data_IF_042717393328
#
_entry.id   IF_042717393328
#
_cell.length_a   1.000
_cell.length_b   1.000
_cell.length_c   1.000
_cell.angle_alpha   90.00
_cell.angle_beta   90.00
_cell.angle_gamma   90.00
#
_symmetry.space_group_name_H-M   'P 1'
#
loop_
_entity.id
_entity.type
_entity.pdbx_description
1 polymer ?
#
# COMPACT_ATOMS: atom_id res chain seq x y z
N UNK A 1 9.15 7.42 4.92
CA UNK A 1 8.43 6.80 5.31
C UNK A 1 9.59 5.49 6.28
N UNK A 2 8.53 5.06 6.83
CA UNK A 2 9.43 4.32 8.34
C UNK A 2 8.13 2.97 8.96
N UNK A 3 8.99 1.70 8.72
CA UNK A 3 9.20 0.65 8.72
C UNK A 3 9.38 -0.26 9.86
N UNK A 4 8.70 -1.24 10.65
CA UNK A 4 9.09 -1.62 11.62
C UNK A 4 8.26 -3.25 11.74
N UNK A 5 8.56 -4.33 12.40
CA UNK A 5 7.91 -5.39 12.51
C UNK A 5 6.72 -5.19 13.75
N UNK A 6 5.64 -5.41 13.41
CA UNK A 6 4.45 -5.23 14.51
C UNK A 6 4.36 -5.70 15.82
N UNK A 7 5.21 -6.87 15.71
CA UNK A 7 5.63 -7.87 16.96
C UNK A 7 6.10 -7.53 18.24
N UNK A 8 7.96 -6.97 17.45
CA UNK A 8 8.64 -7.08 17.51
C UNK A 8 9.24 -5.49 17.96
N UNK A 9 8.85 -4.30 16.90
CA UNK A 9 8.67 -3.34 17.21
C UNK A 9 10.06 -2.53 16.28
N UNK A 10 10.71 -4.13 16.00
CA UNK A 10 12.06 -3.45 15.48
C UNK A 10 12.07 -3.45 13.97
N UNK A 11 13.01 -2.14 13.52
CA UNK A 11 12.91 -1.35 12.37
C UNK A 11 13.34 -1.95 11.29
N UNK A 12 12.59 -2.06 10.31
CA UNK A 12 13.04 -1.85 8.96
C UNK A 12 13.92 -1.07 8.38
N UNK A 13 14.64 -1.36 7.18
CA UNK A 13 14.81 -0.11 6.45
C UNK A 13 14.15 -0.52 4.80
N UNK A 14 14.04 0.56 4.01
CA UNK A 14 13.37 0.39 3.03
C UNK A 14 14.05 -1.04 2.13
N UNK A 15 15.59 -0.95 2.09
CA UNK A 15 15.97 -1.74 1.41
C UNK A 15 15.62 -3.50 1.97
N UNK A 16 15.75 -3.46 2.79
CA UNK A 16 14.92 -4.83 3.66
C UNK A 16 13.55 -5.16 3.62
N UNK A 17 13.27 -4.13 2.99
CA UNK A 17 11.38 -4.70 2.40
C UNK A 17 11.66 -5.51 0.74
N UNK A 18 12.65 -4.98 0.36
CA UNK A 18 12.58 -5.49 -0.97
C UNK A 18 12.74 -7.23 -1.45
N UNK A 19 13.24 -8.27 0.10
CA UNK A 19 13.10 -9.32 -0.17
C UNK A 19 11.96 -10.25 0.19
N UNK A 20 11.32 -9.30 0.81
CA UNK A 20 9.51 -9.87 1.13
C UNK A 20 8.94 -9.31 -0.22
N UNK A 21 9.86 -8.83 -0.95
CA UNK A 21 9.05 -8.35 -2.59
C UNK A 21 8.12 -7.29 -2.72
N UNK A 22 8.25 -6.17 -1.41
CA UNK A 22 7.90 -4.70 -1.14
C UNK A 22 8.78 -3.86 -1.57
N UNK A 23 8.29 -3.04 -2.66
CA UNK A 23 9.51 -1.98 -3.52
C UNK A 23 8.46 -0.49 -3.06
N UNK A 24 10.31 0.22 -2.87
CA UNK A 24 9.35 1.61 -2.25
C UNK A 24 10.74 2.27 -3.03
N UNK A 25 9.90 3.83 -3.16
CA UNK A 25 11.04 4.89 -3.89
C UNK A 25 10.07 6.15 -3.51
N UNK A 26 11.16 6.67 -3.01
CA UNK A 26 10.78 8.70 -2.17
C UNK A 26 10.56 9.29 -3.87
N UNK A 27 9.69 9.95 -3.58
CA UNK A 27 9.79 10.40 -5.56
C UNK A 27 8.95 11.69 -4.73
N UNK A 28 9.47 13.18 -5.12
CA UNK A 28 9.21 14.44 -4.84
C UNK A 28 7.92 14.53 -4.83
N UNK A 29 6.78 15.12 -4.07
CA UNK A 29 5.30 15.49 -4.44
C UNK A 29 5.52 16.86 -4.89
N UNK A 30 6.29 17.44 -6.49
CA UNK A 30 5.94 18.03 -7.12
C UNK A 30 5.82 17.36 -8.55
N UNK A 31 4.54 18.14 -9.34
CA UNK A 31 4.00 16.93 -10.83
C UNK A 31 4.93 17.20 -11.94
N UNK A 32 5.92 17.82 -12.04
CA UNK A 32 7.39 17.72 -12.95
C UNK A 32 8.56 16.66 -12.73
N UNK A 33 8.20 16.12 -11.30
CA UNK A 33 9.26 15.03 -10.31
C UNK A 33 8.80 14.07 -10.49
N UNK A 34 7.39 13.99 -9.86
CA UNK A 34 6.85 12.69 -9.49
C UNK A 34 6.21 11.67 -10.61
N UNK A 35 6.12 12.60 -11.72
CA UNK A 35 4.93 12.11 -12.74
C UNK A 35 6.42 11.20 -13.96
N UNK A 36 7.34 11.82 -13.84
CA UNK A 36 8.62 11.12 -14.54
C UNK A 36 9.13 9.84 -13.72
N UNK A 37 9.14 9.65 -12.44
CA UNK A 37 9.12 8.05 -11.99
C UNK A 37 8.20 7.50 -12.16
N UNK A 38 6.90 7.90 -11.94
CA UNK A 38 5.66 7.04 -12.40
C UNK A 38 5.74 6.43 -13.48
N UNK A 39 6.09 7.07 -14.38
CA UNK A 39 5.93 6.81 -15.91
C UNK A 39 7.64 5.70 -15.66
N UNK A 40 8.33 5.87 -15.44
CA UNK A 40 9.55 4.77 -15.52
C UNK A 40 9.22 3.53 -14.61
N UNK A 41 8.40 3.60 -13.71
CA UNK A 41 7.64 2.10 -12.91
C UNK A 41 6.61 1.47 -13.48
N UNK A 42 5.63 2.64 -14.55
CA UNK A 42 4.99 1.81 -15.10
C UNK A 42 5.75 0.74 -16.18
N UNK A 43 6.49 1.36 -17.13
CA UNK A 43 7.74 0.72 -18.52
C UNK A 43 8.03 -0.78 -16.98
N UNK A 44 8.58 -0.28 -16.20
CA UNK A 44 9.57 -1.64 -15.58
C UNK A 44 8.74 -2.19 -15.37
N UNK A 45 7.50 -2.21 -14.75
CA UNK A 45 6.59 -3.35 -14.00
C UNK A 45 5.35 -3.60 -15.20
N UNK A 46 5.26 -3.23 -16.09
CA UNK A 46 3.82 -2.73 -17.15
C UNK A 46 2.62 -2.69 -16.38
N UNK A 47 2.51 -1.35 -16.37
CA UNK A 47 1.70 -0.20 -15.55
C UNK A 47 1.19 0.38 -17.06
N UNK A 48 -0.29 0.19 -17.07
CA UNK A 48 -0.86 1.04 -18.42
C UNK A 48 -1.27 2.33 -18.02
N UNK A 49 -2.15 2.27 -16.89
CA UNK A 49 -2.81 3.26 -16.97
C UNK A 49 -2.69 3.94 -15.07
N UNK A 50 -3.27 5.22 -14.78
CA UNK A 50 -3.31 5.64 -13.28
C UNK A 50 -4.17 6.04 -12.79
N UNK A 51 -4.70 6.21 -12.00
CA UNK A 51 -5.91 7.30 -11.35
C UNK A 51 -5.43 7.95 -10.05
N UNK A 52 -6.23 8.58 -9.57
CA UNK A 52 -6.42 9.05 -8.39
C UNK A 52 -7.53 9.11 -7.13
N UNK A 53 -7.29 8.64 -5.90
CA UNK A 53 -8.00 8.52 -5.21
C UNK A 53 -7.72 9.47 -3.88
N UNK A 54 -8.67 9.60 -3.17
CA UNK A 54 -8.45 10.73 -1.94
C UNK A 54 -9.73 10.19 -0.95
N UNK A 55 -8.92 10.17 0.24
CA UNK A 55 -9.74 10.01 1.69
C UNK A 55 -9.88 10.94 2.40
N UNK A 56 -10.98 11.44 3.26
CA UNK A 56 -11.02 12.53 4.08
C UNK A 56 -12.13 12.15 4.98
N UNK A 57 -11.64 12.94 6.06
CA UNK A 57 -13.17 13.55 7.18
C UNK A 57 -14.11 13.00 6.64
N UNK A 58 -14.83 13.96 5.29
CA UNK A 58 -16.06 13.87 5.01
C UNK A 58 -16.19 12.90 4.00
N UNK A 59 -15.29 11.82 3.30
CA UNK A 59 -15.91 10.93 2.84
C UNK A 59 -16.75 9.66 3.00
N UNK A 60 -17.79 10.00 2.09
CA UNK A 60 -19.17 9.32 2.40
C UNK A 60 -18.53 7.82 3.01
N UNK A 61 -19.76 7.25 4.00
CA UNK A 61 -18.93 5.77 4.47
C UNK A 61 -17.82 5.57 4.43
N UNK A 62 -17.22 6.83 5.00
CA UNK A 62 -15.46 6.59 5.47
C UNK A 62 -15.46 5.12 6.33
N UNK A 63 -16.26 5.20 7.68
CA UNK A 63 -16.47 4.01 8.65
C UNK A 63 -16.02 2.59 7.96
N UNK A 64 -17.07 2.48 6.59
CA UNK A 64 -17.43 1.20 6.44
C UNK A 64 -16.29 1.10 5.44
N UNK A 65 -15.41 2.11 4.78
CA UNK A 65 -14.45 2.01 3.78
C UNK A 65 -13.20 1.23 4.67
N UNK A 66 -12.61 2.04 5.59
CA UNK A 66 -11.67 2.38 6.99
C UNK A 66 -11.77 0.42 7.20
N UNK A 67 -13.12 -0.06 7.67
CA UNK A 67 -13.25 -1.29 8.28
C UNK A 67 -13.23 -2.17 7.13
N UNK A 68 -13.58 -2.47 5.72
CA UNK A 68 -13.23 -3.02 4.68
C UNK A 68 -11.37 -3.24 4.17
N UNK A 69 -10.68 -2.31 4.49
CA UNK A 69 -9.33 -1.90 4.34
C UNK A 69 -8.75 -2.41 5.26
N UNK A 70 -9.07 -2.54 6.24
CA UNK A 70 -8.49 -3.21 7.73
C UNK A 70 -8.32 -4.64 7.74
N UNK A 71 -9.26 -5.36 6.74
CA UNK A 71 -9.35 -6.75 6.98
C UNK A 71 -8.30 -7.66 6.21
N UNK A 72 -7.27 -8.12 6.46
CA UNK A 72 -6.27 -9.08 5.72
C UNK A 72 -6.81 -9.47 4.02
N UNK A 73 -6.28 -9.06 3.25
CA UNK A 73 -6.24 -9.49 1.67
C UNK A 73 -5.30 -9.47 0.82
N UNK A 74 -5.80 -10.16 0.06
CA UNK A 74 -4.82 -9.94 -1.57
C UNK A 74 -5.55 -9.30 -2.64
N UNK A 75 -4.56 -9.22 -4.00
CA UNK A 75 -4.89 -8.71 -4.82
C UNK A 75 -4.31 -9.73 -5.77
N UNK A 76 -5.11 -10.10 -7.24
CA UNK A 76 -4.15 -10.79 -7.69
C UNK A 76 -3.38 -10.17 -9.12
N UNK A 77 -3.39 -8.65 -8.87
CA UNK A 77 -2.33 -7.79 -9.02
C UNK A 77 -1.53 -6.99 -8.25
N UNK A 78 -0.13 -6.58 -8.67
CA UNK A 78 0.00 -5.44 -7.50
C UNK A 78 -0.46 -4.47 -7.63
N UNK A 79 -0.36 -4.07 -5.82
CA UNK A 79 -0.96 -2.49 -5.54
C UNK A 79 0.12 -1.87 -5.39
N UNK A 80 -0.04 -0.84 -6.39
CA UNK A 80 0.97 -0.18 -6.43
C UNK A 80 0.39 1.38 -6.13
N UNK A 81 0.65 2.23 -4.94
CA UNK A 81 0.36 3.81 -4.33
C UNK A 81 1.33 4.82 -4.04
N UNK A 82 1.14 5.56 -4.87
CA UNK A 82 2.31 6.73 -4.31
C UNK A 82 1.02 7.61 -3.48
N UNK A 83 1.65 8.45 -2.98
CA UNK A 83 1.11 8.95 -1.53
C UNK A 83 1.34 10.62 -2.42
N UNK A 84 0.53 10.78 -2.87
CA UNK A 84 0.50 12.72 -3.10
C UNK A 84 0.45 13.79 -2.07
N UNK A 85 -0.74 13.39 -0.87
CA UNK A 85 -0.62 14.23 0.14
C UNK A 85 -1.25 13.32 1.38
N UNK A 86 -0.80 13.80 2.48
CA UNK A 86 -1.64 12.86 3.91
C UNK A 86 -0.89 12.14 4.18
N UNK A 87 -1.71 10.65 4.67
CA UNK A 87 -0.62 9.75 5.31
C UNK A 87 -1.34 8.29 5.23
N UNK A 88 -0.76 7.43 6.07
CA UNK A 88 -1.85 6.06 5.49
C UNK A 88 -0.42 5.11 6.55
N UNK A 89 -1.10 3.75 6.71
CA UNK A 89 -0.11 2.51 7.51
C UNK A 89 -0.64 1.48 6.29
N UNK A 90 0.15 0.91 6.02
CA UNK A 90 0.04 -0.48 5.30
C UNK A 90 0.52 -1.56 6.33
N UNK A 91 -0.41 -2.98 6.29
CA UNK A 91 0.64 -4.03 7.10
C UNK A 91 0.30 -4.78 5.89
N UNK A 92 1.78 -5.62 5.77
CA UNK A 92 1.88 -6.01 4.72
C UNK A 92 2.65 -7.57 5.51
N UNK A 93 2.49 -8.82 5.00
CA UNK A 93 2.33 -10.18 5.28
C UNK A 93 4.35 -10.30 4.87
N UNK A 94 4.88 -10.38 5.73
CA UNK A 94 6.70 -10.65 5.93
C UNK A 94 6.29 -12.37 4.92
N UNK A 95 7.80 -12.81 4.15
CA UNK A 95 7.71 -14.03 3.66
C UNK A 95 7.73 -15.14 4.51
N UNK A 96 7.80 -15.13 6.01
CA UNK A 96 7.55 -15.33 7.19
C UNK A 96 6.29 -15.58 7.94
N UNK A 97 5.41 -14.72 7.41
CA UNK A 97 3.99 -14.63 7.62
C UNK A 97 3.74 -13.34 8.85
N UNK A 98 5.10 -13.10 8.99
CA UNK A 98 4.56 -11.65 9.88
C UNK A 98 4.40 -10.36 9.36
N UNK A 99 3.84 -9.34 10.22
CA UNK A 99 3.29 -8.59 10.19
C UNK A 99 4.70 -7.22 10.17
N UNK A 100 4.34 -6.82 8.69
CA UNK A 100 5.69 -5.40 8.63
C UNK A 100 4.42 -4.56 8.49
N UNK A 101 4.93 -3.46 9.01
CA UNK A 101 3.96 -1.88 9.40
C UNK A 101 4.49 -0.98 8.41
N UNK A 102 4.25 -0.35 7.66
CA UNK A 102 4.94 0.09 6.97
C UNK A 102 4.07 1.80 6.73
N UNK A 103 4.87 2.88 7.62
CA UNK A 103 4.06 3.91 7.43
C UNK A 103 4.97 5.17 6.52
N UNK A 104 3.34 5.52 5.52
CA UNK A 104 3.96 6.21 4.65
C UNK A 104 2.97 7.76 4.45
N UNK A 105 3.80 8.57 3.24
CA UNK A 105 3.59 9.94 3.79
C UNK A 105 3.43 10.40 2.83
N UNK A 106 3.21 11.59 2.34
CA UNK A 106 3.52 12.35 1.05
C UNK A 106 4.99 12.07 0.33
N UNK A 107 5.00 11.44 -0.80
CA UNK A 107 6.23 11.25 -1.22
C UNK A 107 6.85 10.06 -1.47
N UNK A 108 5.52 9.13 -0.82
CA UNK A 108 6.42 7.78 -1.03
C UNK A 108 5.36 6.88 -1.97
N UNK A 109 6.19 5.68 -2.81
CA UNK A 109 5.96 5.04 -3.73
C UNK A 109 5.86 3.97 -3.11
N UNK A 110 4.83 3.20 -2.93
CA UNK A 110 5.07 1.91 -2.66
C UNK A 110 4.10 0.65 -3.58
N UNK A 111 5.20 -0.51 -3.87
CA UNK A 111 4.71 -1.73 -4.62
C UNK A 111 4.60 -2.56 -3.97
N UNK A 112 3.21 -3.29 -3.43
CA UNK A 112 2.73 -4.39 -2.72
C UNK A 112 2.88 -5.79 -4.08
N UNK A 113 3.44 -6.81 -3.84
CA UNK A 113 3.36 -7.25 -5.11
C UNK A 113 2.04 -8.28 -4.99
N UNK A 114 1.43 -8.84 -6.31
CA UNK A 114 0.29 -9.39 -6.41
C UNK A 114 0.52 -10.89 -5.41
N UNK A 115 -0.71 -11.44 -4.67
CA UNK A 115 -0.76 -12.41 -4.46
C UNK A 115 -0.27 -12.21 -2.72
N UNK A 116 0.11 -11.10 -1.95
CA UNK A 116 0.90 -11.14 -0.72
C UNK A 116 -0.21 -10.06 0.56
N UNK A 117 -0.26 -10.68 0.97
CA UNK A 117 -1.60 -10.48 1.81
C UNK A 117 -1.02 -9.19 2.70
N UNK A 118 -2.28 -8.25 2.73
CA UNK A 118 -1.92 -6.95 3.59
C UNK A 118 -3.57 -6.31 4.09
N UNK A 119 -2.99 -4.99 4.43
CA UNK A 119 -4.35 -4.14 5.14
C UNK A 119 -3.80 -2.83 5.19
N UNK A 120 -4.96 -1.68 5.17
CA UNK A 120 -4.71 -0.79 4.90
C UNK A 120 -5.49 -0.52 6.16
N UNK A 121 -4.77 1.00 7.22
CA UNK A 121 -5.61 1.90 7.68
C UNK A 121 -5.22 3.28 7.35
N UNK A 122 -6.19 4.23 8.09
CA UNK A 122 -5.57 5.40 8.16
C UNK A 122 -4.96 6.24 9.14
N UNK A 123 -4.34 7.48 8.90
CA UNK A 123 -3.74 7.82 10.21
C UNK A 123 -5.02 8.37 11.00
N UNK A 124 -4.93 9.04 12.09
CA UNK A 124 -5.81 10.17 13.17
C UNK A 124 -6.41 10.92 12.11
N UNK A 125 -5.56 11.77 11.31
CA UNK A 125 -5.77 12.78 10.44
C UNK A 125 -6.34 12.31 9.67
N UNK A 126 -7.10 11.00 9.57
CA UNK A 126 -7.96 10.37 8.01
C UNK A 126 -7.74 11.27 6.70
N UNK A 127 -6.84 11.22 5.97
CA UNK A 127 -6.69 12.19 5.14
C UNK A 127 -5.19 11.55 4.51
N UNK A 128 -5.76 10.98 3.26
CA UNK A 128 -4.78 10.64 2.34
C UNK A 128 -5.64 11.11 1.13
N UNK A 129 -4.45 11.64 -0.24
CA UNK A 129 -4.72 11.58 -1.53
C UNK A 129 -3.53 10.33 -2.18
N UNK A 130 -3.71 9.49 -2.74
CA UNK A 130 -2.92 8.53 -3.63
C UNK A 130 -3.23 8.39 -4.96
N UNK A 131 -2.06 8.27 -5.80
CA UNK A 131 -1.96 8.38 -7.08
C UNK A 131 -1.92 6.46 -7.05
N UNK A 132 -2.73 5.61 -8.51
CA UNK A 132 -2.85 4.32 -8.40
C UNK A 132 -2.43 4.02 -9.57
N UNK A 133 -1.50 2.72 -9.81
CA UNK A 133 -0.62 2.40 -10.90
C UNK A 133 -1.57 0.78 -11.32
N UNK A 134 -2.08 0.43 -12.77
CA UNK A 134 -2.18 -0.59 -13.32
C UNK A 134 -2.29 -0.54 -14.10
N UNK A 135 -2.13 -2.45 -14.22
CA UNK A 135 -1.71 -2.87 -15.39
C UNK A 135 -3.02 -3.16 -16.19
N UNK A 136 -2.79 -3.30 -17.74
CA UNK A 136 -4.33 -3.76 -18.63
C UNK A 136 -5.62 -4.47 -17.85
N UNK A 137 -6.42 -4.43 -17.75
CA UNK A 137 -7.34 -5.37 -17.18
C UNK A 137 -7.28 -5.71 -15.76
N UNK A 138 -7.05 -4.27 -14.99
CA UNK A 138 -6.63 -4.40 -13.69
C UNK A 138 -8.11 -5.86 -12.70
N UNK A 139 -7.37 -6.51 -11.97
CA UNK A 139 -8.56 -6.98 -11.01
C UNK A 139 -7.93 -6.27 -9.56
N UNK A 140 -8.78 -5.31 -8.60
CA UNK A 140 -8.85 -5.04 -7.13
C UNK A 140 -9.95 -5.53 -6.64
N UNK A 141 -10.58 -6.51 -7.28
CA UNK A 141 -11.51 -7.58 -6.27
C UNK A 141 -10.46 -8.02 -4.98
N UNK A 142 -10.53 -8.06 -4.00
CA UNK A 142 -10.13 -8.40 -2.38
C UNK A 142 -10.30 -9.99 -2.19
N UNK A 143 -9.29 -10.77 -2.27
CA UNK A 143 -9.65 -11.65 -1.48
C UNK A 143 -9.12 -12.43 -0.07
N UNK A 144 -10.36 -12.20 0.58
CA UNK A 144 -9.85 -12.46 1.84
C UNK A 144 -8.98 -13.30 2.49
N UNK A 145 -8.26 -13.57 3.41
CA UNK A 145 -7.40 -14.63 4.06
C UNK A 145 -8.58 -14.94 4.66
N UNK A 146 -8.63 -16.58 4.54
CA UNK A 146 -9.48 -17.69 5.65
C UNK A 146 -9.29 -17.52 6.87
N UNK A 147 -10.18 -17.26 8.00
CA UNK A 147 -9.91 -17.51 9.15
C UNK A 147 -9.10 -19.13 9.39
N UNK A 148 -8.00 -19.01 10.28
CA UNK A 148 -8.29 -20.44 11.00
C UNK A 148 -9.33 -21.03 11.59
N UNK A 149 -9.99 -22.00 11.52
CA UNK A 149 -10.98 -22.71 12.76
C UNK A 149 -10.52 -23.26 13.44
N UNK A 150 -10.77 -22.93 15.14
CA UNK A 150 -10.48 -23.69 16.21
C UNK A 150 -8.66 -23.30 16.12
N UNK A 151 -8.65 -22.16 16.30
CA UNK A 151 -7.43 -21.07 17.03
C UNK A 151 -7.47 -21.54 18.72
N UNK A 152 -6.75 -22.05 19.07
CA UNK A 152 -6.69 -22.17 20.68
C UNK A 152 -5.47 -21.04 21.14
#
# INVERSE_FOLDING_TARGET
>A
MQAHYLDTQKPISTQDLAPHGVLYEYLLPHPTHYQIGLDAWKIRRHYTTQDQVQLTPQTPNLTGIIEMFYKEHLHTDDEARYILRGAGIFDIRSNDDKWLRVNVEAGDLIIIPANKYHRFKLTPEKQITAIRLFKENPSWEPVYRPQAINRE
#
